data_IF_703877704054
#
_entry.id   IF_703877704054
#
_cell.length_a   1.000
_cell.length_b   1.000
_cell.length_c   1.000
_cell.angle_alpha   90.00
_cell.angle_beta   90.00
_cell.angle_gamma   90.00
#
_symmetry.space_group_name_H-M   'P 1'
#
loop_
_entity.id
_entity.type
_entity.pdbx_description
1 polymer ?
#
# COMPACT_ATOMS: atom_id res chain seq x y z
N UNK A 1 -1.55 -25.12 8.72
CA UNK A 1 -0.42 -24.03 8.15
C UNK A 1 0.50 -23.59 9.34
N UNK A 2 1.85 -23.57 8.49
CA UNK A 2 2.41 -23.45 9.86
C UNK A 2 2.64 -22.15 10.49
N UNK A 3 2.02 -21.26 10.21
CA UNK A 3 1.89 -19.95 10.49
C UNK A 3 3.27 -18.82 10.17
N UNK A 4 3.60 -19.46 9.50
CA UNK A 4 4.96 -18.59 8.81
C UNK A 4 4.51 -17.14 7.99
N UNK A 5 4.98 -16.27 7.87
CA UNK A 5 4.77 -14.81 7.13
C UNK A 5 5.23 -14.94 5.65
N UNK A 6 4.21 -15.29 4.79
CA UNK A 6 5.26 -15.35 3.47
C UNK A 6 5.53 -13.57 2.41
N UNK A 7 4.15 -13.05 3.05
CA UNK A 7 3.74 -11.98 2.05
C UNK A 7 2.81 -10.94 2.77
N UNK A 8 2.54 -9.65 2.29
CA UNK A 8 1.68 -8.91 3.22
C UNK A 8 0.80 -8.01 1.71
N UNK A 9 0.09 -7.42 1.92
CA UNK A 9 -0.90 -6.56 0.85
C UNK A 9 -0.72 -5.37 0.98
N UNK A 10 -0.22 -4.32 0.41
CA UNK A 10 -0.39 -3.23 0.59
C UNK A 10 -1.81 -2.32 0.22
N UNK A 11 -2.75 -2.14 1.42
CA UNK A 11 -4.12 -1.42 1.29
C UNK A 11 -4.14 0.16 1.97
N UNK A 12 -3.68 0.67 0.70
CA UNK A 12 -4.24 2.37 0.82
C UNK A 12 -5.62 2.39 1.36
N UNK A 13 -4.90 4.02 2.88
CA UNK A 13 -6.24 3.94 3.67
C UNK A 13 -5.63 5.82 3.59
N UNK A 14 -7.08 6.42 3.36
CA UNK A 14 -6.71 8.34 3.75
C UNK A 14 -6.96 8.39 5.24
N UNK A 15 -5.95 8.81 5.79
CA UNK A 15 -6.29 9.80 6.97
C UNK A 15 -6.89 11.39 6.51
N UNK A 16 -8.08 11.37 6.42
CA UNK A 16 -8.89 12.53 6.07
C UNK A 16 -9.24 13.38 7.72
N UNK A 17 -8.77 15.26 7.53
CA UNK A 17 -8.35 15.56 8.58
C UNK A 17 -9.89 15.65 9.51
N UNK A 18 -11.05 15.50 8.52
CA UNK A 18 -12.56 15.62 9.32
C UNK A 18 -13.25 14.11 9.36
N UNK A 19 -12.51 13.08 8.49
CA UNK A 19 -13.87 12.25 8.72
C UNK A 19 -12.63 10.85 9.18
N UNK A 20 -11.38 10.94 9.43
CA UNK A 20 -10.76 9.88 9.90
C UNK A 20 -10.10 9.05 8.72
N UNK A 21 -10.01 8.07 9.52
CA UNK A 21 -8.84 7.15 8.52
C UNK A 21 -10.63 6.20 7.46
N UNK A 22 -10.22 6.84 6.39
CA UNK A 22 -11.61 6.30 4.99
C UNK A 22 -10.83 4.71 4.91
N UNK A 23 -11.49 4.02 3.89
CA UNK A 23 -11.15 2.96 3.04
C UNK A 23 -10.91 3.54 1.67
N UNK A 24 -10.35 2.69 0.96
CA UNK A 24 -10.52 2.94 -0.85
C UNK A 24 -11.95 3.51 -1.57
N UNK A 25 -12.92 2.25 -0.64
CA UNK A 25 -14.59 2.74 -1.42
C UNK A 25 -14.98 4.09 -0.78
N UNK A 26 -14.29 5.01 -0.60
CA UNK A 26 -15.18 6.16 0.01
C UNK A 26 -13.93 7.24 -0.67
N UNK A 27 -13.03 7.29 -1.82
CA UNK A 27 -12.19 8.45 -2.50
C UNK A 27 -11.55 7.65 -3.40
N UNK A 28 -11.88 6.31 -4.13
CA UNK A 28 -11.22 5.76 -5.37
C UNK A 28 -12.05 6.37 -6.69
N UNK A 29 -13.52 5.89 -6.29
CA UNK A 29 -14.32 7.01 -6.99
C UNK A 29 -13.80 8.80 -7.73
N UNK A 30 -13.41 9.20 -6.40
CA UNK A 30 -13.16 10.46 -6.75
C UNK A 30 -11.77 10.60 -7.21
N UNK A 31 -10.88 10.02 -6.93
CA UNK A 31 -9.50 9.63 -7.58
C UNK A 31 -9.40 9.48 -9.18
N UNK A 32 -10.39 8.31 -9.58
CA UNK A 32 -10.74 8.25 -10.78
C UNK A 32 -11.54 9.33 -11.91
N UNK A 33 -12.80 9.81 -11.35
CA UNK A 33 -12.70 11.18 -12.09
C UNK A 33 -12.38 12.23 -12.32
N UNK A 34 -11.74 12.81 -11.20
CA UNK A 34 -10.50 13.55 -11.14
C UNK A 34 -8.68 13.40 -11.94
N UNK A 35 -8.56 12.17 -12.24
CA UNK A 35 -7.65 11.78 -12.62
C UNK A 35 -6.50 11.49 -12.06
N UNK A 36 -6.30 11.39 -10.32
CA UNK A 36 -5.55 11.55 -9.43
C UNK A 36 -5.38 10.42 -9.25
N UNK A 37 -6.00 9.00 -9.40
CA UNK A 37 -5.84 7.48 -9.23
C UNK A 37 -4.26 7.32 -9.94
N UNK A 38 -4.21 7.64 -11.09
CA UNK A 38 -2.83 7.24 -11.71
C UNK A 38 -1.46 7.95 -10.54
N UNK A 39 -1.67 9.29 -10.14
CA UNK A 39 -0.64 9.86 -9.20
C UNK A 39 -0.42 8.74 -7.84
N UNK A 40 -1.66 8.72 -7.39
CA UNK A 40 -2.13 8.25 -6.07
C UNK A 40 -1.67 6.37 -6.39
N UNK A 41 -1.61 5.95 -7.21
CA UNK A 41 -0.73 4.31 -7.65
C UNK A 41 0.48 4.91 -8.15
N UNK A 42 1.30 5.70 -8.39
CA UNK A 42 2.63 5.76 -8.32
C UNK A 42 3.11 6.36 -6.97
N UNK A 43 2.23 6.68 -6.35
CA UNK A 43 2.68 6.91 -4.85
C UNK A 43 2.44 5.80 -4.08
N UNK A 44 1.66 4.88 -4.33
CA UNK A 44 1.29 3.44 -3.53
C UNK A 44 2.37 2.72 -3.72
N UNK A 45 2.90 2.67 -4.69
CA UNK A 45 3.83 1.47 -5.18
C UNK A 45 5.13 2.33 -4.92
N UNK A 46 5.76 3.23 -4.79
CA UNK A 46 6.88 4.06 -4.36
C UNK A 46 6.81 3.66 -2.89
N UNK A 47 5.67 4.16 -1.65
CA UNK A 47 5.59 3.53 -0.54
C UNK A 47 5.64 2.44 -0.34
N UNK A 48 4.98 1.63 -0.79
CA UNK A 48 5.38 -0.33 -0.82
C UNK A 48 6.83 -0.87 -0.91
N UNK A 49 6.98 -0.08 -1.80
CA UNK A 49 8.64 -0.38 -2.21
C UNK A 49 9.78 0.14 -1.17
N UNK A 50 9.56 1.02 -1.32
CA UNK A 50 9.79 2.24 0.19
C UNK A 50 10.10 1.29 2.09
N UNK A 51 8.62 0.70 2.07
CA UNK A 51 8.12 -0.28 3.11
C UNK A 51 8.65 -1.73 3.05
N UNK A 52 9.01 -2.09 1.99
CA UNK A 52 9.45 -3.22 1.50
C UNK A 52 11.36 -3.56 1.77
N UNK A 53 11.76 -2.33 1.35
CA UNK A 53 13.35 -2.20 1.46
C UNK A 53 13.21 -1.67 3.11
N UNK A 54 13.02 -1.19 3.75
CA UNK A 54 13.10 -0.73 5.78
C UNK A 54 12.79 -2.23 6.04
N UNK A 55 11.76 -3.36 5.90
CA UNK A 55 11.46 -4.40 6.53
C UNK A 55 13.23 -5.50 6.16
N UNK A 56 14.16 -5.10 5.31
CA UNK A 56 15.27 -5.98 4.36
C UNK A 56 16.19 -5.62 5.15
N UNK A 57 16.19 -3.96 5.91
CA UNK A 57 17.12 -3.43 6.39
C UNK A 57 16.93 -3.65 7.88
N UNK A 58 16.16 -3.80 8.35
CA UNK A 58 15.81 -4.25 9.76
C UNK A 58 15.74 -4.93 10.11
N UNK A 59 15.83 -6.16 9.33
CA UNK A 59 16.36 -7.47 9.66
C UNK A 59 17.75 -8.18 8.68
N UNK A 60 18.63 -7.87 8.74
CA UNK A 60 19.56 -8.72 7.57
C UNK A 60 19.71 -10.09 7.78
N UNK A 61 19.74 -10.40 6.42
CA UNK A 61 19.92 -12.26 6.56
C UNK A 61 18.14 -13.26 6.73
N UNK A 62 16.96 -12.53 6.78
CA UNK A 62 16.29 -12.82 7.28
C UNK A 62 15.35 -12.80 5.91
N UNK A 63 14.22 -13.74 5.37
CA UNK A 63 13.84 -14.06 4.12
C UNK A 63 12.63 -12.35 4.41
N UNK A 64 12.78 -11.26 3.64
CA UNK A 64 11.89 -10.40 3.60
C UNK A 64 10.40 -11.05 3.23
N UNK A 65 9.02 -10.51 3.63
CA UNK A 65 8.33 -10.59 2.96
C UNK A 65 7.97 -10.10 1.72
N UNK A 66 7.15 -10.80 0.57
CA UNK A 66 6.69 -10.32 -0.73
C UNK A 66 5.50 -9.10 -0.18
N UNK A 67 5.62 -8.02 -1.03
CA UNK A 67 4.21 -7.04 -1.22
C UNK A 67 3.70 -7.05 -2.33
N UNK A 68 2.14 -7.53 -2.08
CA UNK A 68 1.18 -7.17 -3.30
C UNK A 68 1.33 -5.63 -3.30
N UNK A 69 0.79 -5.18 -4.13
CA UNK A 69 -0.01 -3.53 -4.58
C UNK A 69 -0.69 -4.15 -5.68
N UNK A 70 -2.40 -3.11 -5.19
CA UNK A 70 -3.02 -3.36 -6.09
C UNK A 70 -2.92 -2.10 -7.39
N UNK A 71 -3.01 -2.54 -8.66
CA UNK A 71 -2.80 -1.62 -9.46
C UNK A 71 -4.23 -1.54 -9.96
N UNK A 72 -3.96 -0.24 -10.56
CA UNK A 72 -5.24 0.73 -11.18
C UNK A 72 -5.13 0.54 -12.96
N UNK A 73 -5.64 0.67 -13.67
CA UNK A 73 -5.69 0.65 -15.19
C UNK A 73 -6.58 1.88 -15.38
#
# INVERSE_FOLDING_TARGET
>A
ADGTLHGVEALVRWRHPRFGKLAPNRFIDVAERDGSIVELGRWVLRTACAQARSWQLARPGARPPYVSVNVTV
#
